data_IF_235721213080
#
_entry.id   IF_235721213080
#
_cell.length_a   1.000
_cell.length_b   1.000
_cell.length_c   1.000
_cell.angle_alpha   90.00
_cell.angle_beta   90.00
_cell.angle_gamma   90.00
#
_symmetry.space_group_name_H-M   'P 1'
#
loop_
_entity.id
_entity.type
_entity.pdbx_description
1 polymer ?
#
# COMPACT_ATOMS: atom_id res chain seq x y z
N UNK A 1 -0.81 3.40 0.71
CA UNK A 1 0.47 3.92 1.64
C UNK A 1 0.54 3.31 2.50
N UNK A 2 1.53 2.76 2.99
CA UNK A 2 2.61 2.02 3.79
C UNK A 2 3.60 2.86 4.25
N UNK A 3 3.71 3.31 5.50
CA UNK A 3 4.73 3.82 5.61
C UNK A 3 5.48 2.62 7.24
N UNK A 4 6.82 2.74 7.43
CA UNK A 4 7.76 1.62 7.97
C UNK A 4 8.69 2.17 9.24
N UNK A 5 8.95 1.19 9.39
CA UNK A 5 9.82 1.75 10.67
C UNK A 5 11.00 0.45 10.20
N UNK A 6 12.49 1.06 9.75
CA UNK A 6 13.58 0.38 9.24
C UNK A 6 15.13 0.14 10.16
N UNK A 7 15.83 -0.67 9.32
CA UNK A 7 17.14 -1.01 10.34
C UNK A 7 16.53 -1.95 11.99
N UNK A 8 17.79 -1.61 12.45
CA UNK A 8 18.46 -1.82 14.13
C UNK A 8 17.52 -1.19 15.13
N UNK A 9 16.86 -1.40 15.85
CA UNK A 9 16.28 -0.84 17.30
C UNK A 9 17.47 -0.80 18.68
N UNK A 10 17.36 0.30 19.43
CA UNK A 10 18.12 -0.10 20.43
C UNK A 10 17.75 -1.39 21.86
N UNK A 11 16.50 -2.08 21.22
CA UNK A 11 16.01 -3.11 21.58
C UNK A 11 16.56 -4.43 21.14
N UNK A 12 17.32 -4.49 20.21
CA UNK A 12 18.01 -5.30 19.54
C UNK A 12 17.12 -5.67 18.26
N UNK A 13 16.05 -5.63 17.98
CA UNK A 13 14.90 -5.83 17.20
C UNK A 13 15.47 -5.27 15.68
N UNK A 14 15.52 -6.05 14.75
CA UNK A 14 15.04 -5.76 13.45
C UNK A 14 13.62 -5.07 12.79
N UNK A 15 13.65 -4.20 11.56
CA UNK A 15 12.60 -4.11 11.15
C UNK A 15 13.33 -4.01 9.24
N UNK A 16 12.32 -4.67 8.85
CA UNK A 16 12.29 -4.45 7.07
C UNK A 16 12.08 -3.16 6.34
N UNK A 17 11.77 -2.47 6.89
CA UNK A 17 11.69 -1.21 6.06
C UNK A 17 10.58 -1.34 4.76
N UNK A 18 10.98 -0.77 4.24
CA UNK A 18 10.44 -0.78 2.89
C UNK A 18 8.74 -0.08 2.47
N UNK A 19 9.04 1.51 3.33
CA UNK A 19 7.76 2.30 3.25
C UNK A 19 7.53 2.42 2.27
N UNK A 20 6.23 2.21 1.42
CA UNK A 20 5.83 1.78 0.56
C UNK A 20 4.56 2.63 -0.02
N UNK A 21 4.19 2.89 -1.43
CA UNK A 21 3.20 3.50 -2.04
C UNK A 21 3.05 2.64 -3.33
N UNK A 22 1.52 1.86 -3.21
CA UNK A 22 1.49 0.96 -4.37
C UNK A 22 -0.33 1.88 -4.97
N UNK A 23 -0.38 1.63 -6.08
CA UNK A 23 -1.57 2.04 -6.89
C UNK A 23 -2.91 1.33 -6.81
N UNK A 24 -3.66 1.48 -7.73
CA UNK A 24 -4.75 0.99 -7.42
C UNK A 24 -4.93 -0.41 -7.98
N UNK A 25 -3.87 -0.48 -9.39
CA UNK A 25 -4.00 -1.87 -9.93
C UNK A 25 -2.87 -3.09 -9.44
N UNK A 26 -1.73 -2.55 -8.26
CA UNK A 26 -1.04 -2.82 -7.90
C UNK A 26 0.50 -3.00 -8.13
N UNK A 27 0.70 -1.28 -8.65
CA UNK A 27 1.77 -1.16 -9.36
C UNK A 27 2.60 -0.42 -8.47
N UNK A 28 3.71 -1.03 -8.16
CA UNK A 28 4.41 -0.18 -6.79
C UNK A 28 5.38 1.39 -7.15
N UNK A 29 4.36 2.19 -7.02
CA UNK A 29 5.14 3.48 -7.22
C UNK A 29 5.99 4.03 -6.54
N UNK A 30 6.01 3.49 -5.51
CA UNK A 30 7.71 3.97 -4.55
C UNK A 30 7.46 3.01 -3.65
N UNK A 31 9.08 2.49 -3.49
CA UNK A 31 9.74 1.97 -2.19
C UNK A 31 10.69 2.62 -1.81
N UNK A 32 10.80 2.48 -0.61
CA UNK A 32 12.03 3.41 0.03
C UNK A 32 12.73 2.49 0.50
N UNK A 33 12.99 1.39 0.50
CA UNK A 33 14.00 -0.10 0.54
C UNK A 33 13.95 -0.12 1.99
N UNK A 34 14.93 -1.03 2.51
CA UNK A 34 15.17 -1.39 3.91
C UNK A 34 16.53 -1.08 4.60
N UNK A 35 17.36 -0.27 4.11
CA UNK A 35 18.32 0.15 4.33
C UNK A 35 18.44 1.23 6.05
N UNK A 36 17.91 1.95 4.91
CA UNK A 36 18.22 3.45 5.47
C UNK A 36 17.12 4.55 5.93
N UNK A 37 16.94 4.88 7.11
CA UNK A 37 15.66 6.21 7.32
C UNK A 37 15.92 7.07 6.53
N UNK A 38 14.57 7.63 6.23
CA UNK A 38 14.29 8.71 4.90
C UNK A 38 13.13 9.33 5.00
N UNK A 39 12.68 10.59 3.91
CA UNK A 39 11.82 11.17 3.39
C UNK A 39 11.62 10.74 2.01
N UNK A 40 10.74 10.37 1.45
CA UNK A 40 9.90 10.63 -0.18
C UNK A 40 8.75 10.77 -0.44
N UNK A 41 9.13 11.71 -1.42
CA UNK A 41 7.34 11.72 -2.02
C UNK A 41 6.81 11.04 -3.63
N UNK A 42 5.63 10.70 -3.32
CA UNK A 42 4.74 10.40 -4.64
C UNK A 42 3.82 10.98 -4.68
N UNK A 43 3.57 11.17 -6.52
CA UNK A 43 2.53 11.71 -6.80
C UNK A 43 1.45 10.74 -7.52
N UNK A 44 0.52 11.37 -6.88
CA UNK A 44 -0.84 10.21 -6.71
C UNK A 44 -1.84 10.53 -7.99
N UNK A 45 -2.03 9.89 -8.94
CA UNK A 45 -3.01 10.22 -10.00
C UNK A 45 -4.38 9.93 -9.34
N UNK A 46 -5.94 10.64 -8.92
CA UNK A 46 -6.63 10.48 -8.11
C UNK A 46 -7.88 9.78 -10.20
N UNK A 47 -7.59 10.32 -10.90
CA UNK A 47 -8.04 9.81 -12.24
C UNK A 47 -7.92 7.88 -12.41
N UNK A 48 -6.83 7.75 -12.18
CA UNK A 48 -6.22 5.86 -12.32
C UNK A 48 -7.23 5.24 -11.39
N UNK A 49 -7.79 5.98 -10.01
CA UNK A 49 -8.89 4.99 -9.08
C UNK A 49 -9.71 4.66 -9.76
N UNK A 50 -10.60 5.87 -10.73
CA UNK A 50 -12.19 5.66 -11.45
C UNK A 50 -11.39 4.31 -12.39
N UNK A 51 -10.86 4.74 -13.23
CA UNK A 51 -10.31 3.95 -14.74
C UNK A 51 -10.53 1.94 -14.06
N UNK A 52 -9.89 2.54 -12.92
CA UNK A 52 -9.01 0.46 -12.19
C UNK A 52 -10.46 0.39 -12.16
N UNK A 53 -11.56 0.63 -11.07
CA UNK A 53 -12.65 0.71 -10.48
C UNK A 53 -13.87 0.25 -11.76
N UNK A 54 -13.38 0.96 -12.98
CA UNK A 54 -14.31 0.52 -14.08
C UNK A 54 -14.06 -0.67 -14.77
N UNK A 55 -12.82 -1.08 -15.10
CA UNK A 55 -11.97 -2.20 -15.71
C UNK A 55 -12.23 -3.22 -14.31
N UNK A 56 -12.16 -3.00 -13.50
CA UNK A 56 -12.55 -4.60 -12.16
C UNK A 56 -13.45 -4.06 -11.04
N UNK A 57 -14.49 -4.24 -11.55
CA UNK A 57 -15.71 -3.45 -10.67
C UNK A 57 -16.37 -4.64 -9.43
N UNK A 58 -14.97 -4.98 -8.50
CA UNK A 58 -14.80 -6.00 -7.53
C UNK A 58 -15.73 -5.58 -6.03
N UNK A 59 -16.48 -4.01 -5.99
CA UNK A 59 -17.46 -3.64 -5.17
C UNK A 59 -19.01 -3.91 -5.91
N UNK A 60 -19.05 -3.85 -7.31
CA UNK A 60 -20.58 -4.03 -7.79
C UNK A 60 -20.79 -5.25 -7.97
N UNK A 61 -19.57 -6.51 -7.76
CA UNK A 61 -19.72 -7.64 -7.82
C UNK A 61 -19.97 -8.26 -6.70
N UNK A 62 -19.58 -7.94 -5.25
CA UNK A 62 -19.50 -8.18 -4.25
C UNK A 62 -21.11 -9.04 -3.78
N UNK A 63 -21.26 -9.94 -3.18
CA UNK A 63 -22.11 -10.81 -2.42
C UNK A 63 -21.98 -10.53 -1.32
N UNK A 64 -23.58 -10.41 -0.65
CA UNK A 64 -23.53 -10.09 0.98
C UNK A 64 -23.35 -11.37 1.35
N UNK A 65 -22.84 -11.37 2.42
CA UNK A 65 -22.54 -12.59 3.55
C UNK A 65 -23.73 -12.58 4.44
N UNK A 66 -24.49 -13.80 4.35
CA UNK A 66 -25.50 -14.15 5.46
C UNK A 66 -25.18 -13.84 6.63
N UNK A 67 -25.80 -12.83 7.57
CA UNK A 67 -26.19 -12.78 8.92
C UNK A 67 -26.45 -14.44 9.11
N UNK A 68 -25.92 -14.62 10.27
CA UNK A 68 -26.06 -15.80 11.41
C UNK A 68 -27.27 -15.45 11.87
N UNK A 69 -28.58 -15.57 12.50
CA UNK A 69 -29.42 -15.86 13.44
C UNK A 69 -29.14 -16.04 14.91
#
# INVERSE_FOLDING_TARGET
IAAAQVGRHADGRETYGHSLVVDPWGEILLDMGGDEPGLAFCDIDLARIAEVRAQVPSLANRRKIPKSD
#
